data_IF_167702717590
#
_entry.id   IF_167702717590
#
_cell.length_a   1.000
_cell.length_b   1.000
_cell.length_c   1.000
_cell.angle_alpha   90.00
_cell.angle_beta   90.00
_cell.angle_gamma   90.00
#
_symmetry.space_group_name_H-M   'P 1'
#
loop_
_entity.id
_entity.type
_entity.pdbx_description
1 polymer ?
#
# COMPACT_ATOMS: atom_id res chain seq x y z
N UNK A 1 -39.37 6.16 -30.76
CA UNK A 1 -38.45 6.88 -30.13
C UNK A 1 -38.13 7.12 -28.71
N UNK A 2 -37.77 7.03 -27.99
CA UNK A 2 -37.68 7.43 -26.50
C UNK A 2 -36.21 7.15 -25.53
N UNK A 3 -36.04 8.63 -25.33
CA UNK A 3 -34.73 9.07 -25.48
C UNK A 3 -34.10 7.86 -24.22
N UNK A 4 -33.02 7.44 -24.90
CA UNK A 4 -31.81 6.35 -24.60
C UNK A 4 -31.04 7.39 -24.22
N UNK A 5 -30.56 8.29 -22.78
CA UNK A 5 -29.84 8.52 -22.39
C UNK A 5 -30.00 9.48 -20.70
N UNK A 6 -30.17 8.26 -19.92
CA UNK A 6 -30.38 8.69 -18.41
C UNK A 6 -28.92 8.12 -18.08
N UNK A 7 -28.01 9.27 -17.95
CA UNK A 7 -27.28 9.75 -16.57
C UNK A 7 -26.37 8.19 -16.42
N UNK A 8 -25.53 8.33 -17.55
CA UNK A 8 -24.21 7.52 -17.23
C UNK A 8 -23.18 9.01 -16.71
N UNK A 9 -23.47 9.18 -15.30
CA UNK A 9 -22.30 9.61 -14.51
C UNK A 9 -20.86 8.92 -14.93
N UNK A 10 -20.09 9.61 -15.69
CA UNK A 10 -18.84 8.96 -15.41
C UNK A 10 -18.34 9.08 -14.22
N UNK A 11 -18.34 7.88 -13.20
CA UNK A 11 -17.50 8.25 -12.19
C UNK A 11 -16.24 7.76 -12.36
N UNK A 12 -15.19 8.76 -12.65
CA UNK A 12 -13.99 8.70 -11.94
C UNK A 12 -13.54 8.65 -10.42
N UNK A 13 -12.31 7.77 -10.46
CA UNK A 13 -12.16 7.61 -8.61
C UNK A 13 -11.19 8.64 -8.69
N UNK A 14 -10.62 9.64 -9.25
CA UNK A 14 -10.81 11.52 -8.87
C UNK A 14 -8.81 11.23 -8.83
N UNK A 15 -7.88 10.27 -9.74
CA UNK A 15 -6.35 9.75 -9.70
C UNK A 15 -6.35 11.17 -10.29
N UNK A 16 -5.80 12.42 -9.84
CA UNK A 16 -5.39 13.71 -10.70
C UNK A 16 -3.66 13.04 -10.86
N UNK A 17 -3.26 13.37 -12.18
CA UNK A 17 -2.48 12.90 -12.91
C UNK A 17 -1.05 13.30 -12.76
N UNK A 18 -0.98 13.88 -11.33
CA UNK A 18 0.22 14.78 -10.79
C UNK A 18 0.99 13.65 -10.08
N UNK A 19 1.13 11.99 -10.36
CA UNK A 19 2.07 11.65 -9.63
C UNK A 19 1.04 10.07 -9.37
N UNK A 20 -0.03 10.74 -9.01
CA UNK A 20 -0.74 9.32 -8.10
C UNK A 20 -1.21 8.15 -8.99
N UNK A 21 -1.11 8.49 -10.49
CA UNK A 21 -1.07 7.36 -10.99
C UNK A 21 0.01 6.51 -11.52
N UNK A 22 0.99 6.80 -11.18
CA UNK A 22 2.49 5.90 -11.13
C UNK A 22 2.60 5.34 -9.96
N UNK A 23 2.17 6.12 -8.76
CA UNK A 23 2.54 5.28 -7.73
C UNK A 23 1.29 4.16 -7.39
N UNK A 24 0.55 4.47 -8.31
CA UNK A 24 -0.59 3.19 -8.10
C UNK A 24 0.02 2.20 -9.08
N UNK A 25 0.50 2.64 -9.97
CA UNK A 25 0.80 0.90 -11.16
C UNK A 25 1.76 0.54 -10.21
N UNK A 26 3.10 1.46 -9.91
CA UNK A 26 3.91 0.33 -8.80
C UNK A 26 3.30 -0.12 -7.73
N UNK A 27 2.37 0.28 -6.93
CA UNK A 27 1.70 -0.39 -6.10
C UNK A 27 0.83 -1.81 -6.43
N UNK A 28 0.48 -1.55 -7.82
CA UNK A 28 -0.21 -2.96 -8.45
C UNK A 28 1.47 -3.76 -8.60
N UNK A 29 2.08 -3.39 -9.19
CA UNK A 29 3.17 -4.42 -9.71
C UNK A 29 3.91 -5.58 -8.30
N UNK A 30 4.29 -4.21 -6.85
CA UNK A 30 4.25 -4.70 -6.22
C UNK A 30 3.44 -5.94 -5.33
N UNK A 31 1.94 -5.45 -5.14
CA UNK A 31 1.09 -6.19 -4.41
C UNK A 31 1.07 -7.09 -5.24
N UNK A 32 0.82 -7.39 -6.62
CA UNK A 32 0.26 -8.53 -7.42
C UNK A 32 1.52 -9.32 -8.24
N UNK A 33 2.77 -8.64 -7.82
CA UNK A 33 4.15 -9.43 -8.45
C UNK A 33 4.07 -9.29 -9.58
N UNK A 34 3.87 -8.40 -10.76
CA UNK A 34 3.90 -8.03 -12.00
C UNK A 34 4.59 -6.68 -12.38
N UNK A 35 4.78 -6.64 -13.93
CA UNK A 35 5.12 -5.52 -14.59
C UNK A 35 4.27 -5.14 -15.45
N UNK A 36 3.72 -3.99 -15.50
CA UNK A 36 3.60 -3.01 -16.83
C UNK A 36 4.24 -2.73 -17.54
N UNK A 37 4.53 -2.92 -18.86
CA UNK A 37 5.11 -1.93 -19.55
C UNK A 37 4.59 -0.42 -19.88
N UNK A 38 5.32 0.13 -20.14
CA UNK A 38 4.99 1.99 -20.55
C UNK A 38 3.88 1.99 -21.35
N UNK A 39 4.12 1.22 -22.16
CA UNK A 39 2.70 1.06 -23.45
C UNK A 39 1.53 0.63 -22.50
N UNK A 40 0.79 -0.62 -21.73
CA UNK A 40 0.25 -1.25 -21.11
C UNK A 40 -0.11 0.04 -20.18
N UNK A 41 0.97 0.44 -19.59
CA UNK A 41 0.57 2.15 -18.41
C UNK A 41 0.01 3.07 -18.98
N UNK A 42 0.14 3.36 -20.52
CA UNK A 42 -0.30 4.49 -21.21
C UNK A 42 -1.75 4.28 -21.24
N UNK A 43 -2.44 2.83 -22.10
CA UNK A 43 -3.40 2.21 -22.80
C UNK A 43 -4.29 1.93 -21.30
N UNK A 44 -3.93 2.44 -20.01
CA UNK A 44 -5.25 1.89 -18.89
C UNK A 44 -5.72 2.95 -18.43
N UNK A 45 -6.97 3.08 -19.04
CA UNK A 45 -7.84 4.07 -18.88
C UNK A 45 -9.19 4.03 -18.12
N UNK A 46 -9.63 2.47 -17.57
CA UNK A 46 -10.39 2.14 -16.87
C UNK A 46 -9.95 1.14 -15.74
N UNK A 47 -10.46 0.70 -14.66
CA UNK A 47 -10.38 -0.14 -13.67
C UNK A 47 -10.47 -1.61 -14.46
N UNK A 48 -11.86 -1.76 -15.04
CA UNK A 48 -11.80 -2.92 -16.15
C UNK A 48 -10.69 -3.48 -16.58
N UNK A 49 -10.13 -2.32 -17.52
CA UNK A 49 -8.52 -2.87 -18.19
C UNK A 49 -7.52 -3.05 -17.65
N UNK A 50 -7.40 -2.06 -16.27
CA UNK A 50 -6.16 -2.60 -15.11
C UNK A 50 -6.88 -3.75 -14.98
N UNK A 51 -7.70 -4.23 -14.49
CA UNK A 51 -7.86 -5.71 -13.75
C UNK A 51 -7.42 -6.62 -14.79
N UNK A 52 -7.97 -6.34 -16.17
CA UNK A 52 -7.48 -7.13 -17.71
C UNK A 52 -6.23 -7.44 -17.30
N UNK A 53 -5.69 -6.45 -17.76
CA UNK A 53 -3.98 -6.75 -17.75
C UNK A 53 -3.09 -7.35 -16.34
N UNK A 54 -3.96 -7.47 -15.69
CA UNK A 54 -3.14 -7.76 -13.82
C UNK A 54 -3.71 -9.32 -14.07
N UNK A 55 -4.71 -10.01 -14.40
CA UNK A 55 -5.43 -10.91 -14.92
C UNK A 55 -4.68 -11.99 -16.26
N UNK A 56 -4.19 -11.06 -16.96
CA UNK A 56 -3.18 -11.79 -17.90
C UNK A 56 -1.55 -12.08 -17.60
N UNK A 57 -1.41 -11.20 -16.37
CA UNK A 57 0.13 -11.33 -16.23
C UNK A 57 0.18 -12.39 -15.11
N UNK A 58 -0.70 -12.80 -14.05
CA UNK A 58 -1.28 -13.80 -13.19
C UNK A 58 -0.86 -15.09 -13.57
N UNK A 59 0.07 -15.70 -13.14
CA UNK A 59 0.09 -17.48 -13.61
C UNK A 59 -1.20 -17.73 -13.85
N UNK A 60 -1.79 -18.77 -14.84
CA UNK A 60 -3.31 -19.52 -15.09
C UNK A 60 -3.61 -20.22 -13.80
N UNK A 61 -4.63 -20.26 -13.36
CA UNK A 61 -5.21 -21.30 -12.62
C UNK A 61 -5.49 -22.51 -13.95
N UNK A 62 -4.45 -23.50 -13.14
CA UNK A 62 -4.49 -25.05 -13.02
C UNK A 62 -4.26 -25.94 -11.69
N UNK A 63 -5.44 -26.82 -12.47
CA UNK A 63 -5.79 -28.15 -11.70
C UNK A 63 -4.88 -28.36 -10.64
N UNK A 64 -3.20 -28.04 -10.60
CA UNK A 64 -2.44 -28.11 -9.70
C UNK A 64 -1.97 -27.22 -8.61
N UNK A 65 -2.66 -26.30 -8.62
CA UNK A 65 -2.58 -24.88 -7.92
C UNK A 65 -3.77 -25.33 -7.05
N UNK A 66 -3.48 -25.93 -5.81
CA UNK A 66 -4.70 -25.91 -4.41
C UNK A 66 -4.38 -25.71 -3.50
N UNK A 67 -3.30 -24.36 -3.32
CA UNK A 67 -2.71 -23.82 -1.98
C UNK A 67 -4.18 -22.82 -1.50
N UNK A 68 -4.65 -22.80 -0.33
CA UNK A 68 -5.43 -21.47 -0.28
C UNK A 68 -4.43 -19.83 0.41
N UNK A 69 -4.51 -18.63 -0.08
CA UNK A 69 -3.86 -17.81 -0.14
C UNK A 69 -3.28 -17.62 1.23
N UNK A 70 -4.29 -17.42 1.94
CA UNK A 70 -4.74 -16.90 3.45
C UNK A 70 -3.92 -18.25 3.78
N UNK A 71 -4.64 -19.43 3.90
CA UNK A 71 -3.54 -20.40 4.45
C UNK A 71 -1.64 -20.62 4.26
N UNK A 72 -1.54 -19.99 2.97
CA UNK A 72 0.10 -19.89 2.99
C UNK A 72 0.47 -18.79 4.04
N UNK A 73 0.05 -17.60 4.05
CA UNK A 73 0.18 -16.59 4.27
C UNK A 73 0.02 -16.83 5.96
N UNK A 74 -1.29 -17.31 6.56
CA UNK A 74 -0.90 -17.85 7.66
C UNK A 74 0.56 -18.94 8.34
N UNK A 75 0.95 -19.92 7.56
CA UNK A 75 1.92 -20.87 7.78
C UNK A 75 3.65 -20.00 8.20
N UNK A 76 3.37 -19.15 6.85
CA UNK A 76 4.74 -18.23 6.96
C UNK A 76 4.58 -16.96 8.33
N UNK A 77 3.25 -16.58 8.83
CA UNK A 77 3.33 -16.04 10.13
C UNK A 77 3.72 -16.83 11.02
N UNK A 78 3.02 -17.37 10.89
CA UNK A 78 2.92 -19.01 11.94
C UNK A 78 4.63 -19.12 12.50
N UNK A 79 4.94 -19.76 11.17
CA UNK A 79 6.82 -20.07 11.49
C UNK A 79 7.57 -18.61 11.63
N UNK A 80 7.13 -17.87 11.59
CA UNK A 80 7.82 -16.58 11.74
C UNK A 80 7.66 -16.10 13.45
N UNK A 81 6.95 -16.23 14.01
CA UNK A 81 6.09 -15.51 15.13
C UNK A 81 6.48 -16.93 16.12
N UNK A 82 6.44 -18.33 15.45
CA UNK A 82 6.67 -19.35 16.85
C UNK A 82 7.93 -20.28 16.23
N UNK A 83 8.91 -20.60 16.35
CA UNK A 83 9.94 -21.36 16.06
C UNK A 83 9.58 -22.79 16.09
N UNK A 84 9.00 -23.10 17.29
CA UNK A 84 8.48 -24.66 17.77
C UNK A 84 7.24 -24.70 18.27
N UNK A 85 6.38 -24.05 17.66
CA UNK A 85 4.89 -24.50 17.69
C UNK A 85 3.99 -23.55 16.64
N UNK A 86 2.56 -24.09 17.05
CA UNK A 86 1.28 -23.48 16.56
C UNK A 86 0.36 -22.66 17.07
N UNK A 87 0.58 -21.28 16.73
CA UNK A 87 -0.19 -20.21 16.88
C UNK A 87 -1.53 -20.42 16.00
N UNK A 88 -2.89 -20.54 17.38
CA UNK A 88 -4.38 -20.65 17.01
C UNK A 88 -4.75 -19.63 15.91
N UNK A 89 -5.37 -19.49 15.18
CA UNK A 89 -5.88 -18.17 14.40
C UNK A 89 -6.49 -17.02 15.18
N UNK A 90 -7.30 -17.87 16.10
CA UNK A 90 -8.08 -16.46 17.14
C UNK A 90 -7.10 -15.76 18.14
N UNK A 91 -6.20 -16.31 18.37
CA UNK A 91 -4.35 -15.00 18.71
C UNK A 91 -4.61 -14.18 18.83
N UNK A 92 -5.11 -12.98 19.39
CA UNK A 92 -4.46 -11.53 19.29
C UNK A 92 -2.79 -11.10 18.68
N UNK A 93 -2.64 -10.33 17.96
CA UNK A 93 -1.13 -10.20 17.24
C UNK A 93 -0.93 -9.00 18.04
N UNK A 94 -0.30 -8.85 19.24
CA UNK A 94 0.81 -7.76 20.14
C UNK A 94 2.20 -7.88 19.97
N UNK A 95 2.53 -6.74 19.89
CA UNK A 95 4.05 -6.18 19.80
C UNK A 95 4.66 -6.71 20.85
N UNK A 96 5.23 -7.82 20.96
CA UNK A 96 6.26 -7.86 22.25
C UNK A 96 7.13 -6.65 22.84
N UNK A 97 6.84 -6.86 24.46
CA UNK A 97 7.03 -5.33 25.11
C UNK A 97 8.85 -5.13 25.17
N UNK A 98 9.36 -6.04 23.97
CA UNK A 98 11.15 -6.27 24.65
C UNK A 98 11.62 -5.18 23.26
N UNK A 99 10.83 -4.93 22.01
CA UNK A 99 10.70 -4.40 20.56
C UNK A 99 9.73 -3.03 20.69
N UNK A 100 10.69 -2.72 19.43
CA UNK A 100 9.86 -1.77 18.80
C UNK A 100 8.68 -2.31 17.90
N UNK A 101 7.47 -1.45 17.38
CA UNK A 101 6.63 -2.00 16.69
C UNK A 101 7.30 -2.34 14.82
N UNK A 102 8.24 -1.37 14.70
CA UNK A 102 9.25 -1.25 13.17
C UNK A 102 9.99 -2.39 13.34
N UNK A 103 10.70 -2.50 14.39
CA UNK A 103 11.64 -3.94 14.41
C UNK A 103 10.72 -5.07 14.51
N UNK A 104 9.81 -5.29 15.43
CA UNK A 104 8.82 -6.34 15.42
C UNK A 104 8.07 -6.26 14.19
N UNK A 105 7.55 -5.63 13.11
CA UNK A 105 7.22 -5.98 11.49
C UNK A 105 8.66 -6.04 10.92
N UNK A 106 9.18 -5.79 10.79
CA UNK A 106 10.72 -6.28 10.13
C UNK A 106 11.16 -7.53 10.18
N UNK A 107 11.17 -8.11 11.84
CA UNK A 107 11.42 -9.23 11.90
C UNK A 107 10.30 -10.36 11.38
N UNK A 108 9.06 -9.94 11.10
CA UNK A 108 8.07 -10.64 10.61
C UNK A 108 8.45 -10.23 9.35
N UNK A 109 8.41 -9.30 8.39
CA UNK A 109 9.01 -9.56 7.13
C UNK A 109 9.72 -10.59 6.49
N UNK A 110 11.32 -10.11 7.39
CA UNK A 110 12.33 -11.15 6.90
C UNK A 110 12.35 -12.48 7.22
N UNK A 111 11.27 -13.30 8.29
CA UNK A 111 11.42 -14.35 9.17
C UNK A 111 9.64 -14.82 7.86
N UNK A 112 9.03 -14.20 7.40
CA UNK A 112 7.65 -14.72 6.42
C UNK A 112 8.14 -14.47 4.93
N UNK A 113 8.74 -13.38 4.84
CA UNK A 113 9.02 -13.22 3.73
C UNK A 113 7.59 -12.40 2.84
N UNK A 114 6.98 -11.63 3.70
CA UNK A 114 5.89 -11.18 3.21
C UNK A 114 6.02 -9.78 3.55
N UNK A 115 5.65 -9.03 2.50
CA UNK A 115 5.23 -7.57 3.11
C UNK A 115 4.36 -7.33 3.54
N UNK A 116 4.65 -6.47 4.85
CA UNK A 116 3.65 -6.29 5.93
C UNK A 116 3.56 -4.76 6.32
N UNK A 117 3.59 -3.88 5.28
CA UNK A 117 3.74 -2.21 5.60
C UNK A 117 2.45 -2.02 6.04
N UNK A 118 1.21 -2.51 6.25
CA UNK A 118 -0.22 -1.96 6.74
C UNK A 118 -0.33 -2.73 8.61
N UNK A 119 0.91 -2.98 9.20
CA UNK A 119 0.69 -3.39 10.15
C UNK A 119 1.37 -2.06 11.60
N UNK A 120 2.35 -1.40 10.70
CA UNK A 120 2.66 0.15 11.26
C UNK A 120 2.28 1.75 10.56
N UNK A 121 2.30 2.59 11.22
CA UNK A 121 2.10 4.08 10.49
C UNK A 121 3.24 4.53 10.61
N UNK A 122 3.72 5.71 10.12
CA UNK A 122 4.37 6.37 10.65
C UNK A 122 4.13 7.48 11.95
N UNK A 123 4.86 7.67 12.70
CA UNK A 123 4.86 8.42 14.31
C UNK A 123 4.46 9.78 14.28
N UNK A 124 3.04 10.23 15.01
CA UNK A 124 2.60 11.69 14.71
C UNK A 124 3.77 12.56 14.77
N UNK A 125 4.66 12.53 15.43
CA UNK A 125 6.02 13.31 15.53
C UNK A 125 6.36 13.99 14.37
N UNK A 126 6.93 12.55 13.25
CA UNK A 126 7.36 13.14 12.11
C UNK A 126 6.68 13.54 11.20
N UNK A 127 5.38 13.30 11.21
CA UNK A 127 4.18 14.07 10.47
C UNK A 127 4.58 15.04 10.74
N UNK A 128 4.13 15.97 12.13
CA UNK A 128 4.31 17.27 12.67
C UNK A 128 5.63 17.71 11.71
N UNK A 129 7.01 17.33 12.15
CA UNK A 129 8.08 17.69 11.68
C UNK A 129 8.16 17.78 10.04
N UNK A 130 7.24 17.11 9.22
CA UNK A 130 7.40 17.08 8.13
C UNK A 130 6.56 18.27 7.75
N UNK A 131 5.46 18.53 8.08
CA UNK A 131 4.40 19.90 8.06
C UNK A 131 5.66 20.95 8.41
N UNK A 132 6.25 21.16 9.23
CA UNK A 132 7.14 22.10 10.02
C UNK A 132 7.81 22.55 8.90
N UNK A 133 8.27 21.77 8.25
CA UNK A 133 9.14 21.55 7.07
C UNK A 133 8.70 22.38 5.56
N UNK A 134 7.67 22.27 5.53
CA UNK A 134 6.42 22.53 4.23
C UNK A 134 6.54 23.91 4.84
N UNK A 135 6.31 24.31 6.21
CA UNK A 135 5.72 25.60 6.69
C UNK A 135 7.10 26.67 6.37
N UNK A 136 8.25 25.83 6.37
CA UNK A 136 9.09 27.07 6.50
C UNK A 136 9.83 27.13 5.21
N UNK A 137 9.51 26.33 4.17
CA UNK A 137 9.87 26.93 2.94
C UNK A 137 8.77 27.64 2.22
N UNK A 138 7.70 27.71 2.90
CA UNK A 138 6.36 28.64 2.28
C UNK A 138 6.79 30.44 3.03
N UNK A 139 7.24 30.13 3.93
CA UNK A 139 6.69 31.69 4.81
C UNK A 139 8.62 31.61 4.85
N UNK A 140 9.72 31.02 5.52
CA UNK A 140 10.75 31.70 4.83
C UNK A 140 11.56 33.00 3.69
N UNK A 141 10.76 32.58 2.82
CA UNK A 141 11.04 34.19 1.67
C UNK A 141 10.20 35.47 1.90
N UNK A 142 9.17 35.01 2.47
CA UNK A 142 7.98 36.04 3.40
C UNK A 142 8.83 37.03 4.26
N UNK A 143 9.66 36.40 5.14
CA UNK A 143 10.21 36.91 6.53
C UNK A 143 11.54 37.56 5.83
N UNK A 144 12.38 36.95 5.41
CA UNK A 144 13.84 37.91 4.73
C UNK A 144 13.47 38.63 3.51
N UNK A 145 14.12 39.70 3.69
CA UNK A 145 13.89 40.90 2.28
C UNK A 145 15.74 41.11 2.22
N UNK A 146 15.33 40.83 0.84
CA UNK A 146 17.45 41.43 0.64
C UNK A 146 18.52 40.27 0.43
N UNK A 147 19.60 40.26 0.16
CA UNK A 147 20.34 39.25 -0.63
C UNK A 147 20.81 38.51 0.39
N UNK A 148 20.84 38.60 1.95
CA UNK A 148 21.27 37.67 2.67
C UNK A 148 20.04 36.75 3.52
N UNK A 149 18.44 36.87 2.55
CA UNK A 149 17.42 36.28 2.85
C UNK A 149 17.34 34.63 2.28
N UNK A 150 18.01 34.67 1.15
CA UNK A 150 18.24 33.42 0.36
C UNK A 150 19.52 32.59 1.48
N UNK A 151 20.73 33.30 1.68
CA UNK A 151 21.16 32.70 2.46
C UNK A 151 21.44 32.05 3.86
N UNK A 152 20.02 32.60 4.47
CA UNK A 152 19.42 32.21 5.35
C UNK A 152 18.14 31.18 5.50
N UNK A 153 17.68 31.36 4.45
CA UNK A 153 16.57 30.39 3.94
C UNK A 153 17.24 29.48 3.73
N UNK A 154 18.48 29.32 2.74
CA UNK A 154 18.63 27.74 2.87
C UNK A 154 19.27 27.55 3.93
N UNK A 155 19.60 27.86 4.61
CA UNK A 155 20.82 27.24 5.82
C UNK A 155 19.26 26.99 7.21
N UNK A 156 18.10 27.63 7.55
CA UNK A 156 17.29 27.10 7.90
C UNK A 156 16.58 25.57 7.21
N UNK A 157 16.77 25.62 5.86
CA UNK A 157 16.03 24.41 5.21
C UNK A 157 16.93 23.37 5.11
N UNK A 158 18.52 23.25 5.43
CA UNK A 158 19.47 22.22 5.27
C UNK A 158 19.52 21.99 6.80
N UNK A 159 18.94 23.29 7.91
CA UNK A 159 18.97 22.33 9.39
C UNK A 159 17.63 21.37 9.76
N UNK A 160 16.43 22.10 8.99
CA UNK A 160 15.77 21.30 9.40
C UNK A 160 14.91 20.26 8.32
N UNK A 161 15.68 19.61 7.41
CA UNK A 161 16.11 18.84 6.95
C UNK A 161 16.75 17.94 7.52
N UNK A 162 17.89 18.45 8.10
CA UNK A 162 18.56 17.19 8.62
C UNK A 162 18.16 17.00 9.92
N UNK A 163 16.92 17.69 10.54
CA UNK A 163 16.56 17.29 12.09
C UNK A 163 15.76 15.63 11.70
N UNK A 164 14.47 16.36 10.00
CA UNK A 164 13.71 15.71 9.65
C UNK A 164 14.22 14.46 9.19
N UNK A 165 15.37 14.12 8.94
CA UNK A 165 16.14 13.13 8.36
C UNK A 165 16.55 12.14 9.77
N UNK A 166 16.95 13.16 10.73
CA UNK A 166 17.10 11.73 12.02
C UNK A 166 15.82 11.45 12.16
N UNK A 167 14.95 12.72 12.33
CA UNK A 167 13.69 11.89 12.76
C UNK A 167 13.19 10.66 12.17
N UNK A 168 13.12 10.79 11.01
CA UNK A 168 12.50 9.67 10.16
C UNK A 168 13.64 8.36 10.47
N UNK A 169 14.76 8.59 10.86
CA UNK A 169 15.32 7.41 11.04
C UNK A 169 15.27 6.75 11.93
N UNK A 170 14.84 7.27 13.25
CA UNK A 170 14.70 7.50 14.44
C UNK A 170 13.51 7.07 14.96
N UNK A 171 12.45 7.01 13.90
CA UNK A 171 11.29 6.49 14.03
C UNK A 171 10.94 4.87 14.33
N UNK A 172 10.65 5.08 15.45
CA UNK A 172 10.17 3.48 16.05
C UNK A 172 8.51 2.85 15.28
N UNK A 173 8.07 3.72 14.61
CA UNK A 173 6.32 3.52 14.29
C UNK A 173 5.43 3.49 15.39
N UNK A 174 4.13 3.07 14.89
CA UNK A 174 3.09 2.71 15.76
C UNK A 174 2.76 1.63 15.35
N UNK A 175 2.50 1.08 16.05
CA UNK A 175 1.37 -0.16 15.67
C UNK A 175 0.09 0.15 15.90
N UNK A 176 -0.39 -0.35 14.21
CA UNK A 176 -2.00 -0.18 14.16
C UNK A 176 -3.02 -1.21 14.13
N UNK A 177 -2.56 -2.03 13.57
CA UNK A 177 -2.78 -3.19 13.36
C UNK A 177 -3.52 -3.76 14.66
N UNK A 178 -5.33 -3.72 14.69
CA UNK A 178 -5.85 -4.95 15.70
C UNK A 178 -6.38 -6.11 15.03
N UNK A 179 -6.04 -6.95 15.81
CA UNK A 179 -6.99 -8.46 15.46
C UNK A 179 -6.12 -9.48 15.71
N UNK A 180 -6.84 -10.49 14.99
CA UNK A 180 -6.21 -11.71 15.49
C UNK A 180 -4.81 -12.04 14.47
N UNK A 181 -3.90 -13.47 14.40
CA UNK A 181 -3.44 -13.99 13.55
C UNK A 181 -4.11 -14.18 12.64
N UNK A 182 -5.53 -14.77 12.50
CA UNK A 182 -6.02 -15.22 11.24
C UNK A 182 -5.99 -13.73 10.39
N UNK A 183 -6.80 -12.87 11.23
CA UNK A 183 -6.99 -11.62 10.56
C UNK A 183 -6.10 -11.21 9.76
N UNK A 184 -4.41 -10.95 10.60
CA UNK A 184 -3.63 -11.05 9.95
C UNK A 184 -2.99 -11.29 8.68
N UNK A 185 -3.42 -13.12 9.03
CA UNK A 185 -3.17 -13.63 7.63
C UNK A 185 -4.04 -13.66 6.52
N UNK A 186 -4.85 -13.08 6.73
CA UNK A 186 -6.23 -12.51 5.51
C UNK A 186 -5.61 -11.57 5.21
N UNK A 187 -5.06 -10.15 5.58
CA UNK A 187 -4.77 -9.08 4.93
C UNK A 187 -3.17 -9.05 4.60
N UNK A 188 -2.16 -9.84 5.11
CA UNK A 188 -1.10 -10.73 4.35
C UNK A 188 -1.48 -11.40 3.30
N UNK A 189 -2.07 -12.02 3.47
CA UNK A 189 -2.52 -12.45 1.42
C UNK A 189 -3.17 -12.10 0.68
N UNK A 190 -3.54 -10.80 1.13
CA UNK A 190 -4.18 -9.94 -0.14
C UNK A 190 -2.90 -8.90 -0.27
N UNK A 191 -1.87 -8.20 0.52
CA UNK A 191 -1.08 -7.48 0.21
C UNK A 191 -0.10 -8.48 -0.57
N UNK A 192 0.21 -9.61 -0.32
CA UNK A 192 1.12 -10.57 -1.35
C UNK A 192 0.53 -11.40 -2.49
N UNK A 193 -0.52 -11.23 -3.01
CA UNK A 193 -1.55 -12.32 -3.87
C UNK A 193 -0.52 -12.85 -5.43
N UNK A 194 -0.02 -11.31 -5.36
CA UNK A 194 1.13 -11.82 -6.95
C UNK A 194 1.88 -13.27 -6.51
N UNK A 195 3.06 -12.92 -5.21
CA UNK A 195 4.02 -13.66 -4.77
C UNK A 195 3.35 -15.24 -4.40
N UNK A 196 2.44 -15.04 -3.44
CA UNK A 196 1.27 -16.15 -3.20
C UNK A 196 1.44 -16.99 -4.27
N UNK A 197 0.70 -16.38 -5.68
CA UNK A 197 -0.05 -17.13 -6.42
C UNK A 197 1.39 -18.00 -7.27
N UNK A 198 1.90 -17.04 -7.26
CA UNK A 198 3.95 -17.57 -7.97
C UNK A 198 4.41 -18.94 -6.98
N UNK A 199 3.69 -18.88 -6.28
CA UNK A 199 4.21 -19.97 -5.21
C UNK A 199 3.43 -21.16 -4.98
N UNK A 200 2.42 -20.98 -6.02
CA UNK A 200 1.54 -21.85 -6.39
C UNK A 200 -0.09 -22.25 -5.46
N UNK A 201 -0.30 -20.93 -5.03
CA UNK A 201 -1.68 -20.32 -4.41
C UNK A 201 -2.68 -20.42 -5.77
N UNK A 202 -3.74 -20.44 -5.42
CA UNK A 202 -4.88 -20.66 -5.98
C UNK A 202 -5.14 -18.91 -5.90
N UNK A 203 -5.97 -18.78 -6.85
CA UNK A 203 -6.40 -17.59 -6.84
C UNK A 203 -8.04 -17.63 -7.88
N UNK A 204 -9.11 -16.48 -7.45
CA UNK A 204 -10.01 -16.14 -8.45
C UNK A 204 -9.78 -14.67 -8.86
N UNK A 205 -10.91 -14.52 -10.24
CA UNK A 205 -11.17 -13.58 -10.52
C UNK A 205 -11.51 -12.02 -9.84
N UNK A 206 -12.79 -12.95 -8.34
CA UNK A 206 -13.08 -12.06 -7.43
C UNK A 206 -12.19 -11.21 -6.71
N UNK A 207 -11.10 -12.67 -6.54
CA UNK A 207 -9.74 -11.99 -5.19
C UNK A 207 -9.25 -10.87 -6.03
N UNK A 208 -8.80 -10.49 -7.32
CA UNK A 208 -7.82 -9.71 -8.15
C UNK A 208 -8.74 -8.40 -8.22
N UNK A 209 -9.85 -8.77 -8.72
CA UNK A 209 -10.83 -7.12 -8.66
C UNK A 209 -11.05 -6.76 -7.22
N UNK A 210 -11.30 -7.61 -6.03
CA UNK A 210 -11.49 -6.94 -4.79
C UNK A 210 -10.18 -6.51 -4.33
N UNK A 211 -9.29 -7.05 -4.44
CA UNK A 211 -7.53 -6.58 -3.86
C UNK A 211 -7.51 -5.35 -4.53
N UNK A 212 -7.57 -5.09 -6.16
CA UNK A 212 -7.43 -4.16 -6.54
C UNK A 212 -8.18 -2.98 -6.41
N UNK A 213 -9.55 -3.19 -6.02
CA UNK A 213 -11.20 -2.03 -5.84
C UNK A 213 -10.33 -1.85 -4.32
N UNK A 214 -9.86 -2.70 -3.50
CA UNK A 214 -9.45 -1.73 -2.42
C UNK A 214 -8.00 -0.91 -2.09
N UNK A 215 -7.30 -1.17 -2.57
CA UNK A 215 -5.81 -0.95 -3.25
C UNK A 215 -6.49 0.94 -3.65
N UNK A 216 -7.26 0.95 -4.55
CA UNK A 216 -7.93 2.12 -5.26
C UNK A 216 -8.46 3.29 -3.92
N UNK A 217 -9.39 2.60 -3.31
CA UNK A 217 -10.21 2.84 -1.62
C UNK A 217 -9.17 3.31 -1.11
N UNK A 218 -8.28 2.90 -1.00
CA UNK A 218 -7.27 2.88 -0.04
C UNK A 218 -6.34 4.50 -0.42
N UNK A 219 -5.80 4.77 -1.74
CA UNK A 219 -5.59 6.23 -2.38
C UNK A 219 -6.10 6.70 -2.39
N UNK A 220 -7.37 6.51 -2.75
CA UNK A 220 -8.34 7.73 -3.27
C UNK A 220 -9.79 8.05 -2.37
N UNK A 221 -9.60 7.27 -1.50
CA UNK A 221 -11.04 7.45 -0.57
C UNK A 221 -12.09 6.96 -1.30
N UNK A 222 -12.32 6.71 -2.42
CA UNK A 222 -13.25 6.36 -3.16
C UNK A 222 -13.57 5.23 -2.75
N UNK A 223 -14.84 4.81 -2.51
CA UNK A 223 -15.86 3.54 -1.91
C UNK A 223 -15.49 2.23 -3.25
N UNK A 224 -15.28 1.35 -2.75
CA UNK A 224 -14.54 -0.05 -2.98
C UNK A 224 -15.91 -0.91 -3.79
N UNK A 225 -17.54 -0.61 -3.30
CA UNK A 225 -18.54 -1.09 -3.52
C UNK A 225 -19.21 -0.55 -4.51
N UNK A 226 -18.63 1.01 -5.13
CA UNK A 226 -19.10 1.69 -5.88
C UNK A 226 -18.28 1.07 -7.29
N UNK A 227 -17.34 0.91 -7.38
CA UNK A 227 -16.61 0.63 -8.23
C UNK A 227 -16.81 -0.05 -8.95
N UNK A 228 -17.36 -0.06 -10.61
CA UNK A 228 -17.12 -0.84 -12.00
C UNK A 228 -16.34 -0.73 -12.63
N UNK A 229 -16.22 -1.98 -14.03
CA UNK A 229 -15.24 -1.76 -14.78
C UNK A 229 -14.93 -1.14 -16.06
N UNK A 230 -16.41 -0.22 -15.85
CA UNK A 230 -16.22 1.06 -16.75
C UNK A 230 -15.75 2.76 -15.85
N UNK A 231 -15.13 2.26 -14.07
CA UNK A 231 -15.48 3.17 -14.15
C UNK A 231 -13.44 3.69 -14.46
N UNK A 232 -13.48 5.20 -14.35
CA UNK A 232 -12.57 5.97 -14.80
C UNK A 232 -10.98 6.30 -13.90
N UNK A 233 -10.01 5.99 -13.75
CA UNK A 233 -8.82 6.99 -13.16
C UNK A 233 -8.82 8.57 -13.08
N UNK A 234 -9.13 9.33 -14.32
CA UNK A 234 -9.54 9.97 -14.32
C UNK A 234 -10.65 10.40 -14.64
#
# INVERSE_FOLDING_TARGET
>A
MGNLNANRKSSSVGIVGDSDDVELIEYFEEVFAITFSNKEAENISTLGEAYKTICSKLPPNSEQRKRCLTAMAYYRLNRALCENGKIHPSVCIEVPSAMTPKDFQKQLEDRSHLHLEFLTGTSSWVTILTFLQFVTWIVGPLIFSGSSAVAASLSIFAISHAIWRIAERSDKRVWIFEGTIGDLSRRASDANIGELVLLGGKWKDADVWQTMTAIISDFTGYPSDQMKPETKFI
#
